data_IF_310106126211
#
_entry.id   IF_310106126211
#
_cell.length_a   1.000
_cell.length_b   1.000
_cell.length_c   1.000
_cell.angle_alpha   90.00
_cell.angle_beta   90.00
_cell.angle_gamma   90.00
#
_symmetry.space_group_name_H-M   'P 1'
#
loop_
_entity.id
_entity.type
_entity.pdbx_description
1 polymer ?
#
# COMPACT_ATOMS: atom_id res chain seq x y z
N UNK A 1 -11.51 -23.16 -11.65
CA UNK A 1 -12.27 -22.75 -9.85
C UNK A 1 -11.81 -22.04 -8.82
N UNK A 2 -10.40 -21.92 -9.28
CA UNK A 2 -9.38 -20.92 -8.31
C UNK A 2 -10.24 -19.72 -8.24
N UNK A 3 -10.00 -19.22 -7.43
CA UNK A 3 -11.09 -17.60 -6.29
C UNK A 3 -10.06 -16.94 -7.27
N UNK A 4 -9.37 -16.46 -8.03
CA UNK A 4 -8.46 -15.41 -8.30
C UNK A 4 -9.68 -14.39 -9.05
N UNK A 5 -9.91 -13.19 -9.42
CA UNK A 5 -10.71 -12.41 -9.81
C UNK A 5 -9.60 -11.75 -11.05
N UNK A 6 -9.81 -12.00 -12.02
CA UNK A 6 -9.16 -11.41 -13.07
C UNK A 6 -9.98 -10.60 -14.29
N UNK A 7 -9.59 -9.34 -14.53
CA UNK A 7 -10.20 -8.44 -15.36
C UNK A 7 -10.75 -9.57 -16.77
N UNK A 8 -12.16 -9.82 -16.62
CA UNK A 8 -12.57 -10.60 -17.91
C UNK A 8 -12.24 -9.75 -20.12
N UNK A 9 -12.93 -8.60 -19.57
CA UNK A 9 -13.38 -7.58 -20.66
C UNK A 9 -14.32 -6.79 -20.08
N UNK A 10 -13.43 -5.87 -20.75
CA UNK A 10 -13.46 -4.16 -20.76
C UNK A 10 -14.69 -4.10 -21.40
N UNK A 11 -16.06 -3.54 -21.06
CA UNK A 11 -17.23 -2.60 -22.00
C UNK A 11 -17.09 -1.13 -21.92
N UNK A 12 -17.21 -0.79 -23.35
CA UNK A 12 -17.59 0.81 -22.54
C UNK A 12 -18.95 0.92 -22.66
N UNK A 13 -19.13 1.14 -21.39
CA UNK A 13 -20.78 1.44 -20.89
C UNK A 13 -21.46 2.49 -21.85
N UNK A 14 -20.65 3.86 -22.20
CA UNK A 14 -21.04 4.73 -22.38
C UNK A 14 -20.57 6.01 -22.19
N UNK A 15 -21.36 7.59 -22.34
CA UNK A 15 -21.16 8.80 -21.67
C UNK A 15 -21.92 9.11 -20.42
N UNK A 16 -21.51 9.37 -19.51
CA UNK A 16 -22.12 9.84 -18.75
C UNK A 16 -22.83 11.33 -18.73
N UNK A 17 -24.09 11.48 -18.36
CA UNK A 17 -24.94 10.58 -17.19
C UNK A 17 -25.58 9.31 -17.83
N UNK A 18 -25.67 8.11 -17.51
CA UNK A 18 -25.82 7.14 -18.00
C UNK A 18 -27.68 7.13 -17.17
N UNK A 19 -28.78 6.75 -18.17
CA UNK A 19 -30.13 6.48 -17.52
C UNK A 19 -30.17 4.99 -16.48
N UNK A 20 -29.52 3.91 -16.89
CA UNK A 20 -29.57 2.90 -16.59
C UNK A 20 -28.71 1.46 -16.94
N UNK A 21 -27.78 0.82 -16.73
CA UNK A 21 -27.16 -0.14 -16.65
C UNK A 21 -27.54 -1.32 -15.99
N UNK A 22 -27.87 -2.52 -16.90
CA UNK A 22 -27.84 -4.08 -16.42
C UNK A 22 -27.12 -4.78 -16.09
N UNK A 23 -26.60 -5.00 -14.86
CA UNK A 23 -25.50 -6.27 -14.59
C UNK A 23 -25.89 -7.19 -13.89
N UNK A 24 -25.16 -8.24 -14.58
CA UNK A 24 -25.28 -9.80 -13.39
C UNK A 24 -24.48 -9.64 -11.93
N UNK A 25 -25.10 -9.94 -10.55
CA UNK A 25 -24.18 -10.17 -9.51
C UNK A 25 -23.29 -10.25 -9.82
N UNK A 26 -22.18 -9.60 -9.16
CA UNK A 26 -20.72 -10.11 -9.40
C UNK A 26 -20.12 -8.99 -8.82
N UNK A 27 -18.81 -8.83 -9.50
CA UNK A 27 -17.50 -7.66 -8.79
C UNK A 27 -17.43 -6.82 -10.16
N UNK A 28 -17.33 -5.69 -9.91
CA UNK A 28 -16.55 -4.58 -11.25
C UNK A 28 -15.90 -4.17 -10.75
N UNK A 29 -15.11 -3.34 -11.82
CA UNK A 29 -14.26 -2.13 -11.62
C UNK A 29 -14.69 -0.91 -12.72
N UNK A 30 -15.60 -0.30 -12.13
CA UNK A 30 -15.46 0.68 -13.34
C UNK A 30 -14.90 1.50 -13.54
N UNK A 31 -14.84 2.04 -15.07
CA UNK A 31 -13.40 3.59 -15.00
C UNK A 31 -13.92 4.11 -15.58
N UNK A 32 -13.46 5.54 -14.83
CA UNK A 32 -14.18 6.79 -15.54
C UNK A 32 -13.18 7.64 -15.76
N UNK A 33 -13.07 8.07 -17.12
CA UNK A 33 -12.17 8.92 -17.99
C UNK A 33 -12.70 10.13 -18.60
N UNK A 34 -11.90 11.32 -18.65
CA UNK A 34 -12.24 12.36 -19.09
C UNK A 34 -10.65 13.25 -19.14
N UNK A 35 -10.72 13.62 -20.49
CA UNK A 35 -9.55 14.29 -20.92
C UNK A 35 -9.04 15.63 -19.81
N UNK A 36 -8.11 15.83 -18.93
CA UNK A 36 -7.75 16.62 -18.25
C UNK A 36 -7.86 16.42 -16.81
N UNK A 37 -8.38 15.42 -16.78
CA UNK A 37 -8.90 14.55 -15.44
C UNK A 37 -8.52 13.37 -14.77
N UNK A 38 -7.97 13.13 -13.70
CA UNK A 38 -7.42 11.64 -13.37
C UNK A 38 -8.44 10.82 -13.45
N UNK A 39 -7.85 9.69 -14.31
CA UNK A 39 -8.48 9.09 -14.38
C UNK A 39 -8.94 7.97 -13.20
N UNK A 40 -10.58 7.81 -12.78
CA UNK A 40 -11.02 7.15 -11.71
C UNK A 40 -11.64 5.91 -11.34
N UNK A 41 -10.96 4.65 -11.16
CA UNK A 41 -11.32 3.31 -10.83
C UNK A 41 -12.11 3.12 -9.79
N UNK A 42 -13.42 2.59 -9.78
CA UNK A 42 -13.99 2.69 -8.83
C UNK A 42 -14.53 1.34 -8.52
N UNK A 43 -14.65 0.43 -7.96
CA UNK A 43 -14.84 -1.29 -7.62
C UNK A 43 -16.49 -1.42 -7.22
N UNK A 44 -16.93 -1.77 -7.72
CA UNK A 44 -18.37 -2.14 -7.08
C UNK A 44 -18.85 -3.79 -7.36
N UNK A 45 -19.42 -4.18 -5.99
CA UNK A 45 -20.09 -5.21 -5.71
C UNK A 45 -21.34 -5.11 -5.82
N UNK A 46 -22.28 -6.51 -6.68
CA UNK A 46 -23.72 -6.01 -6.81
C UNK A 46 -23.87 -7.16 -6.28
N UNK A 47 -25.31 -7.21 -5.33
CA UNK A 47 -25.80 -8.14 -4.87
C UNK A 47 -27.22 -8.00 -6.26
N UNK A 48 -27.71 -9.46 -6.10
CA UNK A 48 -29.42 -9.75 -6.57
C UNK A 48 -30.39 -8.43 -6.21
N UNK A 49 -30.56 -8.45 -7.31
CA UNK A 49 -31.78 -7.35 -7.46
C UNK A 49 -31.73 -5.66 -6.68
N UNK A 50 -30.13 -5.28 -6.49
CA UNK A 50 -29.57 -4.32 -6.04
C UNK A 50 -29.47 -3.35 -7.07
N UNK A 51 -29.79 -2.23 -6.68
CA UNK A 51 -29.82 -0.81 -7.53
C UNK A 51 -28.60 0.19 -6.93
N UNK A 52 -27.85 0.36 -7.61
CA UNK A 52 -26.71 1.52 -7.15
C UNK A 52 -26.70 3.20 -8.29
N UNK A 53 -26.80 3.96 -7.55
CA UNK A 53 -26.60 5.27 -8.01
C UNK A 53 -25.38 5.64 -7.90
N UNK A 54 -24.59 5.93 -8.73
CA UNK A 54 -22.97 5.85 -8.38
C UNK A 54 -22.70 7.46 -9.16
N UNK A 55 -21.92 8.49 -8.09
CA UNK A 55 -21.47 9.99 -8.52
C UNK A 55 -20.14 9.84 -8.11
N UNK A 56 -19.44 10.50 -9.04
CA UNK A 56 -17.97 10.03 -8.92
C UNK A 56 -17.40 11.88 -9.47
N UNK A 57 -16.47 11.78 -8.55
CA UNK A 57 -15.48 13.40 -8.92
C UNK A 57 -14.69 12.74 -9.62
N UNK A 58 -14.23 13.52 -10.72
CA UNK A 58 -12.79 13.64 -11.11
C UNK A 58 -12.53 14.97 -11.00
N UNK A 59 -10.90 14.34 -9.60
CA UNK A 59 -10.07 15.38 -10.15
C UNK A 59 -9.29 16.29 -11.00
N UNK A 60 -8.75 17.13 -11.21
CA UNK A 60 -8.30 17.43 -12.17
C UNK A 60 -6.84 16.72 -12.16
N UNK A 61 -6.28 16.25 -13.01
CA UNK A 61 -4.60 15.30 -12.97
C UNK A 61 -3.67 15.61 -12.59
N UNK A 62 -3.75 17.12 -12.60
CA UNK A 62 -2.34 17.74 -12.41
C UNK A 62 -2.53 18.14 -10.49
N UNK A 63 -4.04 17.70 -9.65
CA UNK A 63 -4.31 17.85 -8.55
C UNK A 63 -3.96 16.30 -7.68
N UNK A 64 -3.38 15.42 -8.21
CA UNK A 64 -2.93 13.86 -7.68
C UNK A 64 -1.51 14.31 -7.85
N UNK A 65 -0.90 14.26 -6.66
CA UNK A 65 0.76 13.94 -6.27
C UNK A 65 1.24 12.96 -7.33
N UNK A 66 2.33 13.07 -7.99
CA UNK A 66 3.14 11.52 -8.25
C UNK A 66 3.57 11.06 -7.63
N UNK A 67 2.66 9.09 -7.88
CA UNK A 67 2.99 8.27 -6.86
C UNK A 67 1.73 7.86 -6.48
N UNK A 68 0.59 8.89 -6.41
CA UNK A 68 -0.83 9.04 -5.39
C UNK A 68 -1.38 8.38 -6.57
N UNK A 69 -2.99 7.88 -5.33
CA UNK A 69 -4.23 6.72 -6.34
C UNK A 69 -5.17 8.03 -5.82
N UNK A 70 -6.34 8.86 -6.51
CA UNK A 70 -7.27 8.65 -5.89
C UNK A 70 -8.27 8.03 -5.76
N UNK A 71 -9.32 7.56 -4.46
CA UNK A 71 -9.88 6.55 -3.90
C UNK A 71 -11.17 7.62 -4.10
N UNK A 72 -12.11 7.05 -4.77
CA UNK A 72 -13.47 8.12 -4.86
C UNK A 72 -14.33 7.39 -3.44
N UNK A 73 -15.81 8.32 -3.10
CA UNK A 73 -16.00 7.88 -1.95
C UNK A 73 -17.27 6.78 -2.68
N UNK A 74 -17.39 5.82 -1.42
CA UNK A 74 -18.18 4.44 -2.17
C UNK A 74 -17.84 3.98 -0.56
N UNK A 75 -18.72 2.33 -1.11
CA UNK A 75 -19.00 1.53 -0.28
C UNK A 75 -18.47 0.37 -0.44
N UNK A 76 -17.92 -0.03 0.72
CA UNK A 76 -17.00 -1.47 0.64
C UNK A 76 -17.61 -2.64 1.69
N UNK A 77 -16.91 -3.81 1.56
CA UNK A 77 -17.28 -4.78 2.62
C UNK A 77 -15.84 -4.63 3.38
N UNK A 78 -15.83 -4.59 5.05
CA UNK A 78 -14.75 -4.34 5.67
C UNK A 78 -15.31 -5.43 6.54
N UNK A 79 -13.77 -6.05 6.87
CA UNK A 79 -13.35 -6.85 8.30
C UNK A 79 -13.21 -8.55 7.27
N UNK A 80 -13.78 -9.66 8.14
CA UNK A 80 -13.42 -11.10 7.82
C UNK A 80 -14.20 -11.69 7.92
N UNK A 81 -14.37 -13.03 6.86
CA UNK A 81 -15.42 -13.89 6.87
C UNK A 81 -14.83 -14.85 7.73
N UNK A 82 -13.65 -15.27 8.19
CA UNK A 82 -13.75 -15.91 8.91
C UNK A 82 -14.38 -16.52 10.06
N UNK A 83 -14.14 -17.84 10.67
CA UNK A 83 -15.18 -18.21 11.71
C UNK A 83 -14.68 -17.18 13.05
N UNK A 84 -15.72 -17.40 14.23
CA UNK A 84 -15.29 -16.63 15.02
C UNK A 84 -13.85 -16.44 15.77
N UNK A 85 -13.42 -18.19 16.27
CA UNK A 85 -12.28 -18.10 16.72
C UNK A 85 -10.79 -17.47 16.33
N UNK A 86 -11.30 -17.55 14.90
CA UNK A 86 -9.80 -17.06 14.07
C UNK A 86 -9.92 -15.53 13.69
N UNK A 87 -11.35 -14.94 13.82
CA UNK A 87 -11.62 -13.65 13.94
C UNK A 87 -10.91 -12.53 15.45
N UNK A 88 -11.50 -13.53 16.51
CA UNK A 88 -10.92 -13.04 17.63
C UNK A 88 -9.70 -13.01 17.84
N UNK A 89 -8.78 -14.18 17.69
CA UNK A 89 -7.04 -14.42 17.21
C UNK A 89 -6.32 -13.35 16.43
N UNK A 90 -7.06 -13.35 15.37
CA UNK A 90 -6.70 -11.83 14.71
C UNK A 90 -6.97 -10.38 15.23
N UNK A 91 -8.17 -10.40 15.89
CA UNK A 91 -8.51 -8.93 16.45
C UNK A 91 -9.17 -8.50 15.31
N UNK A 92 -9.98 -9.30 14.09
CA UNK A 92 -10.43 -9.23 12.74
C UNK A 92 -11.98 -8.60 13.04
N UNK A 93 -12.82 -7.59 13.05
CA UNK A 93 -13.70 -7.75 12.83
C UNK A 93 -15.16 -8.38 11.88
N UNK A 94 -16.55 -8.93 11.87
CA UNK A 94 -17.22 -9.82 11.67
C UNK A 94 -17.43 -9.13 10.02
N UNK A 95 -17.29 -8.92 8.70
CA UNK A 95 -17.47 -8.83 7.58
C UNK A 95 -18.78 -7.45 7.87
N UNK A 96 -18.47 -6.57 6.74
CA UNK A 96 -19.51 -5.65 7.42
C UNK A 96 -19.39 -4.46 6.11
N UNK A 97 -20.55 -3.97 5.60
CA UNK A 97 -20.44 -2.81 4.74
C UNK A 97 -20.19 -1.82 5.26
N UNK A 98 -18.92 -0.33 4.99
CA UNK A 98 -18.77 0.37 5.70
C UNK A 98 -18.58 0.88 4.45
N UNK A 99 -19.16 2.57 4.24
CA UNK A 99 -18.32 4.14 3.42
C UNK A 99 -17.13 4.71 3.89
N UNK A 100 -16.57 5.16 3.02
CA UNK A 100 -15.22 6.20 3.19
C UNK A 100 -15.41 7.31 2.43
N UNK A 101 -15.40 8.30 2.80
CA UNK A 101 -15.01 9.77 1.95
C UNK A 101 -14.19 9.37 1.02
N UNK A 102 -13.87 10.06 -0.10
CA UNK A 102 -13.23 10.40 -1.00
C UNK A 102 -11.65 10.87 -0.68
N UNK A 103 -10.30 9.69 -0.78
CA UNK A 103 -8.86 10.64 -0.47
C UNK A 103 -8.13 9.95 -1.54
N UNK A 104 -6.49 10.41 -1.05
CA UNK A 104 -5.41 10.09 -1.83
C UNK A 104 -4.46 9.29 -1.11
N UNK A 105 -4.25 8.31 -1.71
CA UNK A 105 -3.04 7.22 -0.69
C UNK A 105 -2.13 7.06 -1.53
N UNK A 106 -1.14 6.93 -1.26
CA UNK A 106 0.19 6.29 -1.64
C UNK A 106 0.09 5.07 -2.57
N UNK A 107 0.55 4.76 -4.05
CA UNK A 107 0.21 3.29 -4.24
C UNK A 107 1.24 2.31 -4.11
N UNK A 108 2.16 3.09 -3.58
CA UNK A 108 3.73 1.73 -3.03
C UNK A 108 3.78 2.37 -1.68
N UNK A 109 4.33 1.95 -0.71
CA UNK A 109 5.15 2.12 0.33
C UNK A 109 6.37 2.83 0.65
N UNK A 110 6.60 3.62 1.12
CA UNK A 110 7.51 4.62 1.35
C UNK A 110 8.80 3.92 1.23
N UNK A 111 9.88 4.46 0.56
CA UNK A 111 10.74 4.00 0.01
C UNK A 111 12.03 4.34 1.35
N UNK A 112 13.25 3.99 0.97
CA UNK A 112 14.52 4.53 1.93
C UNK A 112 14.94 5.65 0.32
N UNK A 113 14.99 5.80 -0.69
CA UNK A 113 14.92 7.04 -1.38
C UNK A 113 14.10 7.90 -0.87
N UNK A 114 12.81 7.84 -0.94
CA UNK A 114 11.62 9.14 -0.01
C UNK A 114 12.36 9.33 1.23
N UNK A 115 13.03 8.27 2.26
CA UNK A 115 12.47 8.97 3.56
C UNK A 115 14.00 9.40 3.67
N UNK A 116 15.20 9.10 2.74
CA UNK A 116 16.52 9.59 2.86
C UNK A 116 16.56 10.97 1.71
N UNK A 117 15.46 11.66 1.37
CA UNK A 117 15.22 12.64 0.46
C UNK A 117 14.67 13.30 2.11
N UNK A 118 13.45 12.68 2.52
CA UNK A 118 13.17 13.50 3.89
C UNK A 118 14.12 13.84 4.74
N UNK A 119 14.83 13.06 5.11
CA UNK A 119 16.27 13.21 5.93
C UNK A 119 16.75 14.81 5.60
N UNK A 120 17.68 14.52 4.08
CA UNK A 120 18.50 15.30 3.55
C UNK A 120 17.92 16.59 3.71
N UNK A 121 16.69 16.77 4.04
CA UNK A 121 15.80 18.10 3.81
C UNK A 121 15.40 18.30 5.16
N UNK A 122 16.55 18.06 6.20
CA UNK A 122 16.09 18.56 7.69
C UNK A 122 17.45 18.97 8.28
N UNK A 123 17.13 20.38 8.84
CA UNK A 123 18.43 20.65 9.73
C UNK A 123 19.08 19.72 10.42
N UNK A 124 20.75 19.29 10.93
CA UNK A 124 20.60 18.64 11.67
C UNK A 124 20.31 18.20 12.81
N UNK A 125 20.12 19.33 13.23
CA UNK A 125 19.84 19.08 15.00
C UNK A 125 18.25 18.99 14.92
N UNK A 126 17.51 18.87 14.02
CA UNK A 126 15.93 17.91 13.69
C UNK A 126 16.46 16.84 13.37
N UNK A 127 17.17 16.31 12.58
CA UNK A 127 17.72 14.68 11.68
C UNK A 127 18.16 14.31 12.71
N UNK A 128 19.01 14.31 14.04
CA UNK A 128 20.10 13.22 14.51
C UNK A 128 18.87 12.53 16.14
N UNK A 129 18.23 13.19 16.49
CA UNK A 129 16.71 12.91 17.01
C UNK A 129 16.24 11.21 16.14
N UNK A 130 15.77 11.55 14.73
CA UNK A 130 15.46 10.26 14.11
C UNK A 130 15.78 9.39 14.16
N UNK A 131 17.59 9.63 13.45
CA UNK A 131 18.71 8.51 13.51
C UNK A 131 19.01 8.04 14.91
N UNK A 132 18.79 8.72 15.96
CA UNK A 132 19.18 8.10 17.36
C UNK A 132 18.02 7.10 17.41
N UNK A 133 16.32 7.39 16.83
CA UNK A 133 15.73 6.76 17.72
C UNK A 133 15.26 5.12 16.74
N UNK A 134 15.97 4.61 15.72
CA UNK A 134 15.81 3.64 15.17
C UNK A 134 17.21 3.43 14.92
N UNK A 135 18.44 3.95 15.99
CA UNK A 135 19.60 3.40 15.64
C UNK A 135 20.23 1.59 16.18
N UNK A 136 19.07 1.58 17.17
CA UNK A 136 19.29 0.18 17.50
C UNK A 136 18.34 -1.39 16.86
N UNK A 137 17.57 -0.72 15.74
CA UNK A 137 16.54 -1.26 15.03
C UNK A 137 17.54 -2.47 14.10
N UNK A 138 16.74 -3.67 13.58
CA UNK A 138 17.14 -4.46 12.49
C UNK A 138 17.31 -3.61 11.47
N UNK A 139 16.77 -2.80 11.14
CA UNK A 139 16.84 -1.74 9.92
C UNK A 139 17.24 -0.09 10.08
N UNK A 140 18.33 0.57 10.06
CA UNK A 140 18.84 1.73 10.49
C UNK A 140 19.41 2.38 8.87
N UNK A 141 19.72 3.15 8.83
CA UNK A 141 20.38 4.51 8.06
C UNK A 141 21.02 4.93 8.74
N UNK A 142 22.23 5.43 8.51
CA UNK A 142 23.39 5.84 8.93
C UNK A 142 24.23 6.95 8.12
N UNK A 143 24.62 8.40 8.67
CA UNK A 143 24.77 9.17 7.84
C UNK A 143 26.13 9.22 7.60
N UNK A 144 26.79 9.71 6.96
CA UNK A 144 28.23 9.18 6.56
C UNK A 144 28.84 10.53 6.17
N UNK A 145 29.44 11.70 6.85
CA UNK A 145 29.90 12.85 6.33
C UNK A 145 30.15 13.08 4.75
N UNK A 146 31.16 12.00 4.47
CA UNK A 146 31.64 12.06 3.57
C UNK A 146 31.09 11.06 2.31
N UNK A 147 30.44 10.56 2.77
CA UNK A 147 29.73 9.03 1.90
C UNK A 147 28.50 9.05 1.22
N UNK A 148 27.19 10.13 2.04
CA UNK A 148 25.97 10.01 2.03
C UNK A 148 25.56 9.08 2.85
N UNK A 149 24.41 8.41 2.51
CA UNK A 149 23.58 7.41 3.71
C UNK A 149 24.11 5.95 3.48
N UNK A 150 24.15 5.42 4.42
CA UNK A 150 24.15 3.80 4.49
C UNK A 150 22.75 3.07 4.92
N UNK A 151 22.79 1.92 4.46
CA UNK A 151 21.60 1.25 5.12
C UNK A 151 22.56 0.22 5.79
N UNK A 152 22.26 -0.10 6.98
CA UNK A 152 22.42 -1.67 7.89
C UNK A 152 20.91 -2.41 7.52
N UNK A 153 21.07 -3.44 7.20
CA UNK A 153 20.03 -4.36 7.12
C UNK A 153 20.37 -5.44 7.63
N UNK A 154 19.80 -6.12 8.90
CA UNK A 154 20.07 -7.14 9.96
C UNK A 154 18.80 -7.85 9.74
N UNK A 155 18.72 -8.64 9.03
CA UNK A 155 17.65 -10.06 9.15
C UNK A 155 17.71 -11.42 9.47
N UNK A 156 18.80 -10.93 10.61
CA UNK A 156 18.55 -12.38 11.55
C UNK A 156 19.81 -13.23 10.99
N UNK A 157 19.86 -14.37 10.11
CA UNK A 157 20.54 -14.81 9.42
C UNK A 157 21.80 -13.86 8.40
N UNK A 158 21.82 -13.03 7.97
CA UNK A 158 22.69 -12.44 7.46
C UNK A 158 22.47 -10.72 7.97
N UNK A 159 23.45 -9.73 7.93
CA UNK A 159 24.01 -8.28 7.84
C UNK A 159 24.18 -7.64 6.63
N UNK A 160 23.24 -6.94 6.11
CA UNK A 160 23.87 -6.11 5.18
C UNK A 160 24.39 -4.97 5.71
N UNK A 161 25.74 -4.56 4.77
CA UNK A 161 25.93 -3.05 5.16
C UNK A 161 26.24 -2.69 3.41
N UNK A 162 25.22 -1.45 3.81
CA UNK A 162 25.16 -0.84 2.05
C UNK A 162 25.14 0.43 1.73
N UNK A 163 26.44 0.89 0.93
CA UNK A 163 26.75 2.27 0.26
C UNK A 163 25.78 2.68 -0.54
N UNK A 164 26.09 4.15 -0.78
CA UNK A 164 25.22 4.45 -1.79
C UNK A 164 25.37 3.59 -3.43
N UNK A 165 24.24 3.48 -4.02
CA UNK A 165 24.68 2.32 -5.39
C UNK A 165 25.31 1.25 -5.34
N UNK A 166 24.93 0.33 -4.21
CA UNK A 166 25.48 -0.61 -3.63
C UNK A 166 24.57 -1.45 -3.88
N UNK A 167 23.73 -2.54 -4.68
CA UNK A 167 22.54 -3.10 -4.87
C UNK A 167 22.98 -4.05 -3.06
N UNK A 168 21.72 -4.33 -2.93
CA UNK A 168 21.40 -5.34 -1.82
C UNK A 168 20.96 -6.67 -2.56
N UNK A 169 22.15 -8.17 -2.60
CA UNK A 169 22.17 -9.43 -3.19
C UNK A 169 21.70 -10.25 -1.72
N UNK A 170 20.56 -10.80 -2.48
CA UNK A 170 19.61 -12.06 -2.15
C UNK A 170 20.61 -13.55 -1.80
N UNK A 171 21.75 -13.80 -1.27
CA UNK A 171 22.47 -15.45 -1.94
C UNK A 171 21.48 -16.49 -2.24
N UNK A 172 20.22 -16.47 -0.93
CA UNK A 172 19.54 -17.88 -1.41
C UNK A 172 18.25 -17.39 -2.40
N UNK A 173 18.23 -16.32 -2.77
CA UNK A 173 17.02 -16.11 -3.84
C UNK A 173 17.24 -16.66 -5.48
N UNK A 174 16.35 -17.12 -6.18
CA UNK A 174 16.33 -17.08 -7.70
C UNK A 174 16.05 -16.15 -8.63
N UNK A 175 14.96 -15.77 -8.02
CA UNK A 175 14.47 -13.94 -8.98
C UNK A 175 14.49 -12.74 -7.75
N UNK A 176 14.45 -11.82 -8.10
CA UNK A 176 14.62 -10.76 -7.27
C UNK A 176 15.99 -10.58 -6.20
N UNK A 177 16.94 -11.40 -6.62
CA UNK A 177 18.53 -11.72 -6.24
C UNK A 177 19.11 -10.38 -6.03
N UNK A 178 18.57 -9.48 -6.66
CA UNK A 178 19.54 -8.00 -6.47
C UNK A 178 18.85 -7.36 -6.80
N UNK A 179 18.60 -5.96 -5.40
CA UNK A 179 17.87 -4.80 -5.68
C UNK A 179 18.36 -3.82 -5.16
N UNK A 180 18.32 -2.35 -6.50
CA UNK A 180 18.53 -1.23 -5.64
C UNK A 180 18.10 -0.57 -3.66
N UNK A 181 18.56 -0.94 -2.81
CA UNK A 181 18.39 -0.82 -1.77
C UNK A 181 17.36 0.13 -1.24
N UNK A 182 17.75 1.68 -2.01
CA UNK A 182 16.96 3.23 -2.15
C UNK A 182 15.58 2.32 -2.43
N UNK A 183 15.21 1.27 -3.27
CA UNK A 183 13.67 0.89 -4.15
C UNK A 183 13.01 0.36 -2.45
N UNK A 184 13.73 -0.28 -1.37
CA UNK A 184 13.24 -0.87 -0.60
C UNK A 184 12.07 -0.15 0.09
N UNK A 185 11.01 -0.67 0.59
CA UNK A 185 9.93 -0.22 1.97
C UNK A 185 10.90 0.28 2.93
N UNK A 186 10.55 1.38 3.49
CA UNK A 186 11.12 1.93 4.77
C UNK A 186 10.79 1.45 5.73
N UNK A 187 10.93 0.58 6.62
CA UNK A 187 10.85 -0.25 8.11
C UNK A 187 11.42 -0.13 9.31
N UNK A 188 10.77 -0.37 10.46
CA UNK A 188 11.56 -0.64 11.71
C UNK A 188 11.76 0.82 12.23
N UNK A 189 10.97 1.84 11.65
CA UNK A 189 10.53 3.24 12.04
C UNK A 189 9.59 2.89 13.43
N UNK A 190 9.81 4.38 14.01
CA UNK A 190 9.09 4.43 14.64
C UNK A 190 7.88 5.95 14.47
N UNK A 191 6.92 5.85 15.29
CA UNK A 191 5.63 6.46 15.03
C UNK A 191 6.27 8.13 14.96
N UNK A 192 7.44 8.47 15.60
CA UNK A 192 7.75 9.66 15.62
C UNK A 192 8.24 9.90 14.40
N UNK A 193 9.17 9.13 14.16
CA UNK A 193 9.85 9.48 12.69
C UNK A 193 8.83 9.36 11.95
N UNK A 194 7.72 8.41 11.20
CA UNK A 194 6.76 8.24 10.23
C UNK A 194 5.96 9.52 10.67
N UNK A 195 5.49 10.17 12.16
CA UNK A 195 5.01 11.44 12.02
C UNK A 195 5.57 12.74 11.16
N UNK A 196 7.03 12.93 11.82
CA UNK A 196 7.85 13.45 11.19
C UNK A 196 7.82 13.83 9.62
N UNK A 197 7.85 12.91 8.96
CA UNK A 197 8.34 12.48 7.40
C UNK A 197 6.58 13.17 7.02
N UNK A 198 5.65 12.35 7.59
CA UNK A 198 4.20 13.66 6.99
C UNK A 198 4.41 14.98 7.36
N UNK A 199 4.68 15.03 8.73
CA UNK A 199 4.78 16.56 8.36
C UNK A 199 5.71 17.50 7.66
N UNK A 200 7.04 16.64 7.17
CA UNK A 200 7.82 17.23 6.05
C UNK A 200 6.55 17.19 4.70
N UNK A 201 6.04 16.48 4.30
CA UNK A 201 5.19 16.04 2.90
C UNK A 201 4.53 17.09 3.35
N UNK A 202 3.79 17.57 4.21
CA UNK A 202 2.77 18.62 4.62
C UNK A 202 3.24 20.15 4.34
N UNK A 203 4.37 20.31 5.13
CA UNK A 203 5.00 21.47 5.05
C UNK A 203 5.75 21.89 3.78
N UNK A 204 6.51 20.52 3.16
CA UNK A 204 6.86 20.98 1.88
C UNK A 204 6.29 21.14 0.05
N UNK A 205 4.51 21.07 0.78
CA UNK A 205 4.01 20.74 -0.14
C UNK A 205 3.57 19.85 -0.92
N UNK A 206 4.73 18.80 -0.55
CA UNK A 206 4.52 17.64 -1.57
C UNK A 206 3.49 16.76 -1.89
N UNK A 207 2.65 16.89 -0.45
CA UNK A 207 1.42 16.23 -0.17
C UNK A 207 0.63 17.18 0.51
N UNK A 208 -0.11 17.99 0.20
CA UNK A 208 -0.92 18.80 1.08
C UNK A 208 -2.05 18.07 2.23
N UNK A 209 -1.75 17.99 3.28
CA UNK A 209 -2.45 17.45 4.21
C UNK A 209 -2.04 15.88 4.44
N UNK A 210 -0.70 15.79 4.81
CA UNK A 210 -0.35 14.50 4.74
C UNK A 210 -0.33 13.66 6.14
N UNK A 211 -1.05 12.37 6.15
CA UNK A 211 -1.73 11.76 7.18
C UNK A 211 -1.52 10.36 7.07
N UNK A 212 -1.55 10.27 8.19
CA UNK A 212 -1.87 7.67 8.45
C UNK A 212 -3.55 8.29 7.61
N UNK A 213 -3.23 6.89 6.68
CA UNK A 213 -4.97 6.00 6.17
C UNK A 213 -5.38 5.60 7.67
N UNK A 214 -6.56 5.61 7.90
CA UNK A 214 -7.33 4.87 8.79
C UNK A 214 -7.38 3.30 8.38
N UNK A 215 -7.84 2.25 9.13
CA UNK A 215 -7.78 1.38 8.76
C UNK A 215 -9.07 1.02 7.38
N UNK A 216 -10.07 1.77 7.58
CA UNK A 216 -11.43 1.50 6.56
C UNK A 216 -10.77 2.28 5.03
N UNK A 217 -9.77 3.14 5.13
CA UNK A 217 -9.57 3.85 4.41
C UNK A 217 -8.63 2.68 3.59
N UNK A 218 -7.48 1.86 4.13
CA UNK A 218 -6.44 1.09 3.97
C UNK A 218 -7.31 0.16 3.17
N UNK A 219 -8.01 -0.70 4.08
CA UNK A 219 -8.51 -2.07 3.66
C UNK A 219 -9.34 -1.87 1.90
N UNK A 220 -9.85 -0.75 2.11
CA UNK A 220 -10.94 -0.33 0.58
C UNK A 220 -10.05 -0.18 -0.06
N UNK A 221 -8.48 0.94 0.04
CA UNK A 221 -7.90 0.75 -1.39
C UNK A 221 -6.76 -0.94 -1.51
N UNK A 222 -7.09 -1.50 -0.37
CA UNK A 222 -6.65 -3.21 -0.87
C UNK A 222 -7.18 -3.98 -1.44
N UNK A 223 -8.15 -4.02 -1.22
CA UNK A 223 -9.54 -4.82 -1.47
C UNK A 223 -10.65 -4.76 -2.49
N UNK A 224 -10.91 -3.43 -2.61
CA UNK A 224 -11.79 -2.66 -3.55
C UNK A 224 -13.29 -2.61 -2.67
N UNK A 225 -14.06 -3.54 -3.32
CA UNK A 225 -15.60 -3.13 -2.67
C UNK A 225 -16.18 -4.48 -2.31
N UNK A 226 -15.93 -5.41 -2.70
CA UNK A 226 -15.99 -7.03 -2.44
C UNK A 226 -15.56 -7.64 -1.68
N UNK A 227 -15.73 -8.37 -1.05
CA UNK A 227 -15.26 -9.66 0.15
C UNK A 227 -13.83 -10.09 0.21
N UNK A 228 -13.47 -9.50 -0.86
CA UNK A 228 -12.14 -10.81 -1.08
C UNK A 228 -11.31 -10.53 -0.08
N UNK A 229 -10.40 -12.05 0.23
CA UNK A 229 -9.14 -11.57 1.14
C UNK A 229 -7.70 -11.39 0.75
N UNK A 230 -7.58 -11.31 -0.59
CA UNK A 230 -6.46 -11.08 -0.99
C UNK A 230 -6.41 -9.83 -2.33
N UNK A 231 -5.79 -9.12 -2.49
CA UNK A 231 -6.10 -8.24 -3.98
C UNK A 231 -6.56 -8.43 -5.25
N UNK A 232 -5.74 -9.50 -5.45
CA UNK A 232 -5.89 -10.92 -6.74
C UNK A 232 -7.26 -11.73 -6.22
N UNK A 233 -7.89 -11.70 -4.98
CA UNK A 233 -9.17 -12.78 -5.07
C UNK A 233 -9.46 -13.26 -3.42
N UNK A 234 -9.59 -14.97 -3.18
CA UNK A 234 -9.50 -15.60 -1.97
C UNK A 234 -8.68 -16.43 -2.05
N UNK A 235 -7.60 -16.52 -3.26
CA UNK A 235 -6.04 -17.47 -2.99
C UNK A 235 -5.11 -16.44 -3.50
N UNK A 236 -4.24 -16.81 -2.55
CA UNK A 236 -2.37 -16.37 -2.38
C UNK A 236 -2.20 -17.43 -2.67
N UNK A 237 -1.12 -16.81 -3.77
CA UNK A 237 0.26 -17.64 -4.45
C UNK A 237 1.33 -17.01 -3.85
N UNK A 238 2.78 -17.84 -3.71
CA UNK A 238 3.83 -17.45 -3.59
C UNK A 238 4.33 -16.08 -4.78
N UNK A 239 3.79 -16.08 -6.02
CA UNK A 239 3.99 -14.93 -6.87
C UNK A 239 3.58 -13.65 -6.90
N UNK A 240 2.36 -14.02 -5.77
CA UNK A 240 1.47 -12.29 -5.54
C UNK A 240 2.47 -11.51 -4.39
N UNK A 241 3.26 -12.03 -3.59
CA UNK A 241 3.46 -10.47 -2.74
C UNK A 241 4.89 -11.45 -1.92
N UNK A 242 5.33 -10.46 -1.18
CA UNK A 242 6.83 -11.09 -0.54
C UNK A 242 6.29 -11.26 0.63
N UNK A 243 5.79 -12.48 0.94
CA UNK A 243 5.36 -13.11 2.28
C UNK A 243 6.63 -14.36 2.31
N UNK A 244 6.87 -15.51 3.57
CA UNK A 244 7.30 -16.22 4.17
C UNK A 244 7.87 -17.66 3.21
N UNK A 245 6.08 -17.81 2.49
CA UNK A 245 6.67 -18.43 1.17
C UNK A 245 7.40 -18.05 -0.13
N UNK A 246 6.82 -17.37 -0.15
CA UNK A 246 7.85 -16.99 -1.69
C UNK A 246 9.00 -17.24 -1.94
N UNK A 247 10.05 -17.03 -1.34
CA UNK A 247 11.58 -17.75 -1.32
C UNK A 247 11.46 -19.19 -0.48
N UNK A 248 10.42 -19.56 -0.34
CA UNK A 248 10.94 -20.96 0.33
C UNK A 248 11.33 -21.38 1.96
N UNK A 249 10.66 -20.06 2.91
CA UNK A 249 11.27 -19.77 3.68
C UNK A 249 12.90 -20.16 3.95
N UNK A 250 13.67 -19.89 3.18
CA UNK A 250 15.20 -19.58 3.16
C UNK A 250 15.67 -18.36 3.85
N UNK A 251 16.25 -18.41 4.96
CA UNK A 251 16.99 -17.20 5.98
C UNK A 251 17.65 -16.70 4.75
N UNK A 252 18.74 -16.97 4.21
CA UNK A 252 19.48 -16.20 3.11
C UNK A 252 19.05 -15.54 2.17
N UNK A 253 17.29 -15.58 2.30
CA UNK A 253 16.77 -15.75 0.68
C UNK A 253 15.37 -14.56 1.42
N UNK A 254 15.21 -14.12 2.98
CA UNK A 254 14.32 -13.23 3.53
C UNK A 254 14.93 -11.88 3.46
N UNK A 255 13.39 -10.85 3.54
CA UNK A 255 14.26 -9.60 2.83
C UNK A 255 12.65 -9.20 2.46
N UNK A 256 12.84 -8.03 2.51
CA UNK A 256 12.14 -6.81 1.87
C UNK A 256 12.41 -7.29 -0.04
N UNK A 257 11.21 -7.06 -0.55
CA UNK A 257 11.61 -6.42 -2.18
C UNK A 257 11.21 -4.99 -2.70
N UNK A 258 11.70 -4.48 -3.56
CA UNK A 258 11.46 -2.91 -4.61
C UNK A 258 10.15 -3.07 -4.62
N UNK A 259 9.57 -1.90 -4.09
CA UNK A 259 8.16 -1.86 -3.66
C UNK A 259 7.99 -1.87 -5.40
N UNK A 260 6.60 -2.47 -5.57
CA UNK A 260 6.06 -2.35 -6.99
C UNK A 260 6.30 -3.92 -7.80
N UNK A 261 7.32 -4.46 -6.76
CA UNK A 261 7.64 -5.96 -7.27
C UNK A 261 6.53 -6.81 -7.81
N UNK A 262 5.70 -6.85 -7.53
CA UNK A 262 4.24 -7.56 -7.63
C UNK A 262 3.53 -7.25 -8.85
N UNK A 263 3.32 -6.10 -10.14
CA UNK A 263 2.29 -5.28 -10.09
C UNK A 263 1.09 -6.53 -11.10
N UNK A 264 1.13 -7.39 -11.24
CA UNK A 264 0.13 -8.67 -11.17
C UNK A 264 -1.22 -8.71 -10.37
N UNK A 265 -0.39 -8.65 -9.15
CA UNK A 265 -1.18 -8.41 -7.43
C UNK A 265 -1.71 -7.08 -7.31
N UNK A 266 -1.40 -6.03 -7.57
CA UNK A 266 -2.11 -5.01 -7.81
C UNK A 266 -3.48 -4.74 -7.22
N UNK A 267 -3.85 -4.02 -6.38
CA UNK A 267 -5.19 -3.64 -5.99
C UNK A 267 -6.45 -3.50 -6.76
N UNK A 268 -7.29 -3.89 -6.74
CA UNK A 268 -8.83 -2.98 -7.51
C UNK A 268 -8.39 -1.58 -7.89
N UNK A 269 -8.48 -0.67 -7.45
CA UNK A 269 -7.48 0.13 -7.35
C UNK A 269 -6.00 0.91 -7.76
N UNK A 270 -5.53 -0.08 -7.83
CA UNK A 270 -4.22 -0.11 -8.45
C UNK A 270 -2.69 -0.14 -7.09
N UNK A 271 -3.32 0.02 -6.26
CA UNK A 271 -2.06 0.05 -4.96
C UNK A 271 -1.30 -1.37 -5.45
N UNK A 272 -0.04 -1.33 -5.22
CA UNK A 272 0.65 -2.58 -5.22
C UNK A 272 1.40 -2.75 -3.57
N UNK A 273 1.87 -4.54 -3.30
CA UNK A 273 2.38 -4.62 -2.09
C UNK A 273 1.24 -4.57 -1.06
N UNK A 274 0.23 -4.89 -1.06
CA UNK A 274 -1.05 -4.96 0.24
C UNK A 274 -0.94 -6.13 0.71
N UNK A 275 -0.38 -7.18 0.06
CA UNK A 275 -0.27 -8.85 0.20
C UNK A 275 0.93 -9.38 0.74
N UNK A 276 1.54 -8.26 1.66
CA UNK A 276 3.40 -8.90 1.93
C UNK A 276 3.85 -7.50 1.95
N UNK A 277 4.76 -7.88 1.74
CA UNK A 277 6.32 -6.55 1.86
C UNK A 277 6.81 -6.06 2.92
N UNK A 278 5.83 -5.58 3.30
CA UNK A 278 6.30 -4.92 4.99
C UNK A 278 4.95 -4.55 5.59
N UNK A 279 4.64 -4.54 6.94
CA UNK A 279 3.91 -4.17 7.52
C UNK A 279 3.44 -1.98 6.96
N UNK A 280 2.11 -1.70 7.02
CA UNK A 280 1.81 -0.83 6.91
C UNK A 280 1.05 0.04 8.35
N UNK A 281 1.39 1.33 8.48
CA UNK A 281 0.61 2.11 9.81
C UNK A 281 -0.53 2.43 9.49
N UNK A 282 -1.48 2.06 10.36
CA UNK A 282 -2.69 2.91 10.20
C UNK A 282 -3.58 3.32 11.55
N UNK A 283 -4.46 4.32 11.19
CA UNK A 283 -5.33 4.83 12.47
C UNK A 283 -6.26 4.13 12.76
N UNK A 284 -6.94 3.63 13.83
CA UNK A 284 -8.18 3.23 13.98
C UNK A 284 -9.39 3.97 14.33
N UNK A 285 -10.00 3.50 13.64
CA UNK A 285 -11.41 4.42 13.25
C UNK A 285 -12.37 4.60 14.54
N UNK A 286 -11.96 3.99 15.62
CA UNK A 286 -13.10 4.13 17.03
C UNK A 286 -12.24 4.64 18.24
N UNK A 287 -10.69 4.32 18.77
CA UNK A 287 -10.12 4.43 19.53
C UNK A 287 -8.75 5.77 19.09
N UNK A 288 -8.71 5.87 17.44
CA UNK A 288 -7.53 6.36 17.06
C UNK A 288 -5.92 6.09 17.54
N UNK A 289 -6.21 4.72 17.76
CA UNK A 289 -4.93 3.91 18.42
C UNK A 289 -4.20 3.42 17.17
N UNK A 290 -2.99 3.58 16.80
CA UNK A 290 -1.99 3.44 15.71
C UNK A 290 -2.01 2.17 16.02
N UNK A 291 -2.33 1.20 14.42
CA UNK A 291 -2.49 -0.30 14.51
C UNK A 291 -1.09 -0.46 13.18
N UNK A 292 -0.85 -1.97 13.45
CA UNK A 292 -0.01 -2.50 12.68
C UNK A 292 -0.33 -3.39 11.95
#
# INVERSE_FOLDING_TARGET
EGSRIRIAEMEVLGTTPLASHTLDRGSYLVRFELPGKAMVRYPVALERGESLNITVTLPPAEAIPSGFIYVPAGRFLYGARDIEPMRTFLRAEPMHSVETGPYLIARDEVTYGDYIEFLSALPPDERAPLLAASAGGPMRLEERPDAGWRLVLNLGAVTYTLDPGSPLVYEGRKQRARVAWEDLPVTAITTTEANAYMAWLDRSRRVPGARYCNEHEWERAARGADGRMFASGDEFHPEDGNVDETYGKVPTAMGPDAVGSYPQNASPLGLHDTDGNAYELTVGTTDKTLMV
#
